data_IF_620454215957
#
_entry.id   IF_620454215957
#
_cell.length_a   1.000
_cell.length_b   1.000
_cell.length_c   1.000
_cell.angle_alpha   90.00
_cell.angle_beta   90.00
_cell.angle_gamma   90.00
#
_symmetry.space_group_name_H-M   'P 1'
#
loop_
_entity.id
_entity.type
_entity.pdbx_description
1 polymer ?
#
# COMPACT_ATOMS: atom_id res chain seq x y z
N UNK A 1 -51.68 13.89 -0.35
CA UNK A 1 -51.18 12.15 0.69
C UNK A 1 -50.23 11.43 -0.04
N UNK A 2 -49.83 11.21 -1.51
CA UNK A 2 -48.74 10.46 -2.18
C UNK A 2 -47.78 11.14 -1.68
N UNK A 3 -47.45 12.89 -2.23
CA UNK A 3 -46.22 13.66 -1.88
C UNK A 3 -45.16 13.55 -0.73
N UNK A 4 -46.13 13.38 0.72
CA UNK A 4 -45.73 13.04 1.92
C UNK A 4 -45.03 11.39 2.20
N UNK A 5 -45.53 11.06 1.83
CA UNK A 5 -44.27 9.52 1.62
C UNK A 5 -43.87 9.57 0.69
N UNK A 6 -43.33 10.02 -0.51
CA UNK A 6 -42.21 10.30 -1.44
C UNK A 6 -41.18 11.08 -0.82
N UNK A 7 -41.52 12.14 0.01
CA UNK A 7 -40.75 12.99 0.37
C UNK A 7 -40.12 12.48 1.75
N UNK A 8 -40.70 11.98 2.82
CA UNK A 8 -40.40 10.54 3.58
C UNK A 8 -39.50 9.07 3.33
N UNK A 9 -39.65 8.48 2.22
CA UNK A 9 -38.57 7.69 1.60
C UNK A 9 -37.62 8.12 0.81
N UNK A 10 -37.52 9.36 0.29
CA UNK A 10 -36.33 10.26 -0.05
C UNK A 10 -35.35 10.71 1.03
N UNK A 11 -36.15 11.15 2.15
CA UNK A 11 -35.08 11.66 3.53
C UNK A 11 -34.54 10.17 4.27
N UNK A 12 -35.42 9.15 3.95
CA UNK A 12 -34.96 7.81 4.73
C UNK A 12 -33.47 7.30 3.75
N UNK A 13 -33.75 7.05 2.42
CA UNK A 13 -32.88 7.36 1.44
C UNK A 13 -31.37 7.62 2.02
N UNK A 14 -31.47 9.00 1.89
CA UNK A 14 -30.65 10.07 2.03
C UNK A 14 -29.71 10.14 3.62
N UNK A 15 -30.38 9.64 4.94
CA UNK A 15 -30.23 9.15 6.06
C UNK A 15 -29.46 7.75 5.69
N UNK A 16 -30.00 6.69 5.08
CA UNK A 16 -29.35 5.50 4.85
C UNK A 16 -27.87 5.67 3.88
N UNK A 17 -28.41 6.32 3.02
CA UNK A 17 -26.79 6.91 2.36
C UNK A 17 -25.73 7.58 3.18
N UNK A 18 -26.02 8.56 3.96
CA UNK A 18 -25.08 9.31 4.80
C UNK A 18 -24.60 8.22 6.32
N UNK A 19 -25.36 6.85 6.41
CA UNK A 19 -24.76 5.79 7.58
C UNK A 19 -23.91 5.31 6.76
N UNK A 20 -23.72 4.87 5.43
CA UNK A 20 -22.96 4.42 4.88
C UNK A 20 -21.75 5.07 4.20
N UNK A 21 -21.99 6.45 4.03
CA UNK A 21 -20.83 6.77 3.87
C UNK A 21 -20.28 6.95 5.01
N UNK A 22 -20.31 7.21 6.05
CA UNK A 22 -19.92 7.24 7.72
C UNK A 22 -18.99 5.62 8.02
N UNK A 23 -19.68 4.29 7.03
CA UNK A 23 -19.35 3.09 7.11
C UNK A 23 -17.58 2.94 6.40
N UNK A 24 -17.56 3.67 5.34
CA UNK A 24 -16.73 4.02 4.36
C UNK A 24 -15.70 4.64 5.05
N UNK A 25 -16.25 5.67 5.72
CA UNK A 25 -15.01 6.45 6.48
C UNK A 25 -14.06 5.74 7.07
N UNK A 26 -14.89 4.85 8.09
CA UNK A 26 -13.78 3.67 8.98
C UNK A 26 -13.35 2.90 8.21
N UNK A 27 -13.42 2.35 7.28
CA UNK A 27 -13.04 1.74 6.01
C UNK A 27 -11.43 2.66 5.25
N UNK A 28 -11.79 3.24 4.84
CA UNK A 28 -10.59 4.47 4.54
C UNK A 28 -9.77 5.00 5.68
N UNK A 29 -9.91 5.05 6.64
CA UNK A 29 -9.06 4.94 8.27
C UNK A 29 -8.54 3.40 8.19
N UNK A 30 -8.98 2.15 7.80
CA UNK A 30 -8.41 1.46 7.93
C UNK A 30 -7.27 0.56 7.16
N UNK A 31 -7.74 1.05 6.13
CA UNK A 31 -6.73 1.17 4.61
C UNK A 31 -5.19 2.42 5.11
N UNK A 32 -5.69 3.51 5.37
CA UNK A 32 -4.98 4.63 5.88
C UNK A 32 -3.84 3.41 6.89
N UNK A 33 -3.84 2.94 7.71
CA UNK A 33 -3.11 2.27 8.52
C UNK A 33 -2.46 1.07 8.32
N UNK A 34 -3.22 0.46 7.08
CA UNK A 34 -2.40 -0.41 5.94
C UNK A 34 -1.25 0.23 5.31
N UNK A 35 -1.50 1.38 4.81
CA UNK A 35 -0.68 2.28 3.95
C UNK A 35 0.51 2.31 4.90
N UNK A 36 0.71 3.07 5.70
CA UNK A 36 1.65 3.14 6.70
C UNK A 36 2.46 2.37 7.22
N UNK A 37 1.38 1.01 7.85
CA UNK A 37 2.43 -0.18 8.10
C UNK A 37 3.80 -0.67 6.93
N UNK A 38 2.72 -0.54 5.40
CA UNK A 38 3.62 -0.93 4.17
C UNK A 38 4.49 0.56 4.38
N UNK A 39 4.55 1.40 4.62
CA UNK A 39 6.02 2.42 4.36
C UNK A 39 6.61 2.13 4.97
N UNK A 40 6.26 2.00 6.42
CA UNK A 40 7.45 1.68 7.34
C UNK A 40 7.94 0.57 7.13
N UNK A 41 7.59 -0.86 6.95
CA UNK A 41 8.21 -2.06 5.94
C UNK A 41 9.02 -1.67 4.85
N UNK A 42 9.02 -0.89 3.83
CA UNK A 42 9.77 -0.51 2.97
C UNK A 42 10.91 0.04 3.05
N UNK A 43 10.61 1.27 4.31
CA UNK A 43 11.47 2.02 4.69
C UNK A 43 12.63 0.80 5.56
N UNK A 44 12.17 0.15 6.17
CA UNK A 44 13.36 -0.94 7.35
C UNK A 44 13.75 -1.74 6.28
N UNK A 45 13.05 -2.63 4.66
CA UNK A 45 13.81 -2.87 3.62
C UNK A 45 15.00 -1.93 3.11
N UNK A 46 14.56 -1.14 2.81
CA UNK A 46 15.63 0.09 2.06
C UNK A 46 16.86 -0.08 3.16
N UNK A 47 16.33 0.25 4.34
CA UNK A 47 18.10 -0.14 5.18
C UNK A 47 18.40 -1.21 5.30
N UNK A 48 18.09 -2.32 5.38
CA UNK A 48 18.16 -3.11 4.94
C UNK A 48 19.01 -3.73 4.19
N UNK A 49 18.79 -3.14 2.49
CA UNK A 49 19.26 -3.36 1.55
C UNK A 49 20.79 -2.49 1.54
N UNK A 50 20.68 -1.42 1.94
CA UNK A 50 21.25 -0.26 1.94
C UNK A 50 22.61 -1.74 3.21
N UNK A 51 22.46 -1.49 4.00
CA UNK A 51 23.28 -2.66 4.74
C UNK A 51 24.05 -3.69 4.44
N UNK A 52 23.21 -4.65 3.60
CA UNK A 52 23.73 -5.82 2.89
C UNK A 52 24.59 -5.03 1.60
N UNK A 53 23.96 -4.14 1.25
CA UNK A 53 24.98 -3.37 -0.21
C UNK A 53 26.76 -3.40 0.46
N UNK A 54 26.57 -2.40 1.43
CA UNK A 54 27.69 -2.24 2.27
C UNK A 54 28.61 -3.12 2.51
N UNK A 55 28.25 -4.26 3.21
CA UNK A 55 28.75 -5.80 3.79
C UNK A 55 29.11 -6.54 2.45
N UNK A 56 28.24 -6.53 1.19
CA UNK A 56 28.65 -7.23 -0.24
C UNK A 56 30.10 -6.47 -0.28
N UNK A 57 30.12 -4.76 -0.41
CA UNK A 57 31.52 -3.87 -1.07
C UNK A 57 32.59 -4.48 -0.31
N UNK A 58 32.35 -4.49 0.75
CA UNK A 58 33.24 -4.73 2.20
C UNK A 58 34.14 -5.96 2.17
N UNK A 59 33.27 -7.18 1.69
CA UNK A 59 33.74 -8.19 1.43
C UNK A 59 34.28 -8.64 0.41
N UNK A 60 33.73 -7.94 -1.03
CA UNK A 60 34.50 -7.75 -2.22
C UNK A 60 36.18 -7.16 -1.95
N UNK A 61 35.72 -5.87 -1.19
CA UNK A 61 37.30 -5.23 -1.12
C UNK A 61 38.22 -6.24 -0.38
N UNK A 62 37.69 -6.90 0.62
CA UNK A 62 38.65 -8.06 1.76
C UNK A 62 38.29 -8.95 0.58
N UNK A 63 38.39 -9.66 -0.34
CA UNK A 63 38.49 -11.05 -1.01
C UNK A 63 39.82 -10.10 -2.18
N UNK A 64 39.68 -9.39 -2.53
CA UNK A 64 40.25 -8.70 -3.19
C UNK A 64 42.14 -8.36 -2.45
N UNK A 65 41.91 -8.05 -1.84
CA UNK A 65 42.59 -7.70 -0.87
C UNK A 65 43.64 -8.93 -0.35
N UNK A 66 42.88 -10.15 -0.21
CA UNK A 66 42.97 -11.11 0.35
C UNK A 66 44.20 -12.11 -0.81
N UNK A 67 42.95 -11.84 -2.08
CA UNK A 67 43.43 -12.87 -3.33
C UNK A 67 45.21 -11.87 -4.19
N UNK A 68 45.13 -10.47 -4.07
CA UNK A 68 46.04 -10.08 -4.31
C UNK A 68 47.36 -10.50 -3.49
N UNK A 69 47.23 -10.56 -2.73
CA UNK A 69 48.09 -11.29 -0.99
C UNK A 69 48.53 -12.75 -0.99
N UNK A 70 47.12 -13.50 -1.42
CA UNK A 70 47.93 -15.03 -2.05
C UNK A 70 48.65 -15.15 -3.12
N UNK A 71 47.94 -14.40 -4.34
CA UNK A 71 48.97 -14.26 -5.71
C UNK A 71 50.89 -14.02 -5.60
N UNK A 72 50.88 -13.05 -4.50
CA UNK A 72 52.31 -13.05 -4.12
C UNK A 72 53.13 -13.99 -3.26
N UNK A 73 52.02 -14.74 -2.89
CA UNK A 73 52.63 -16.55 -2.17
C UNK A 73 53.22 -16.80 -3.17
N UNK A 74 54.51 -17.43 -3.16
CA UNK A 74 54.95 -18.06 -4.50
C UNK A 74 55.56 -19.45 -3.83
N UNK A 75 56.34 -20.19 -4.72
CA UNK A 75 56.49 -22.04 -3.62
C UNK A 75 57.51 -21.48 -2.94
N UNK A 76 57.32 -21.72 -1.60
CA UNK A 76 58.99 -21.24 -0.82
C UNK A 76 58.93 -20.31 -0.20
N UNK A 77 57.69 -19.69 -0.04
CA UNK A 77 57.18 -18.25 0.46
C UNK A 77 57.01 -18.72 1.92
N UNK A 78 57.40 -18.22 3.16
CA UNK A 78 57.04 -18.55 4.75
C UNK A 78 55.87 -17.83 5.07
N UNK A 79 55.93 -16.58 4.96
CA UNK A 79 54.74 -15.46 5.59
C UNK A 79 54.95 -14.36 4.05
N UNK A 80 53.95 -13.85 4.21
CA UNK A 80 53.19 -12.55 3.00
C UNK A 80 52.75 -11.76 4.05
N UNK A 81 53.59 -10.36 2.91
CA UNK A 81 52.76 -9.31 3.94
C UNK A 81 51.20 -8.96 3.51
N UNK A 82 49.97 -9.09 4.75
CA UNK A 82 48.80 -8.62 4.45
C UNK A 82 48.61 -7.42 5.44
N UNK A 83 47.91 -6.72 5.05
CA UNK A 83 47.11 -5.27 6.55
C UNK A 83 48.83 -5.53 7.46
N UNK A 84 49.65 -5.02 6.62
CA UNK A 84 51.07 -4.50 7.37
C UNK A 84 51.50 -5.46 8.72
N UNK A 85 51.32 -6.62 8.55
CA UNK A 85 51.27 -7.84 9.13
C UNK A 85 52.15 -8.94 8.31
N UNK A 86 52.89 -9.67 8.46
CA UNK A 86 53.61 -11.12 7.96
C UNK A 86 52.54 -11.76 8.46
N UNK A 87 51.88 -12.83 7.33
CA UNK A 87 50.63 -14.09 7.88
C UNK A 87 51.49 -14.83 7.29
N UNK A 88 51.34 -16.13 7.34
CA UNK A 88 51.18 -17.39 6.76
C UNK A 88 50.35 -17.40 5.58
N UNK A 89 51.28 -18.15 4.57
CA UNK A 89 49.89 -18.09 3.32
C UNK A 89 48.79 -19.34 3.72
N UNK A 90 48.91 -19.99 4.32
CA UNK A 90 47.74 -21.26 4.84
C UNK A 90 46.78 -20.35 5.48
N UNK A 91 46.98 -19.19 6.29
CA UNK A 91 46.09 -18.88 6.67
C UNK A 91 45.14 -17.76 5.75
N UNK A 92 46.23 -16.98 5.15
CA UNK A 92 45.33 -15.82 3.76
C UNK A 92 44.79 -16.88 2.95
N UNK A 93 44.88 -18.10 2.59
CA UNK A 93 44.30 -19.03 1.84
C UNK A 93 43.04 -19.24 2.36
N UNK A 94 42.80 -20.20 3.97
CA UNK A 94 41.53 -19.63 4.83
C UNK A 94 40.40 -18.76 4.42
N UNK A 95 41.07 -17.89 4.85
CA UNK A 95 40.62 -16.01 4.96
C UNK A 95 40.32 -16.19 3.43
N UNK A 96 40.68 -15.98 2.63
CA UNK A 96 40.17 -15.99 1.37
C UNK A 96 38.87 -17.04 1.00
N UNK A 97 38.96 -18.31 1.11
CA UNK A 97 37.75 -19.72 1.32
C UNK A 97 36.71 -18.62 2.13
N UNK A 98 36.79 -18.21 2.93
CA UNK A 98 35.64 -17.62 4.21
C UNK A 98 35.12 -16.74 3.65
N UNK A 99 35.63 -15.67 3.19
CA UNK A 99 35.37 -14.44 2.69
C UNK A 99 34.43 -14.37 1.40
N UNK A 100 35.45 -15.39 0.61
CA UNK A 100 34.50 -16.02 -0.89
C UNK A 100 32.96 -16.30 -0.53
N UNK A 101 32.75 -16.83 0.70
CA UNK A 101 31.78 -17.92 0.89
C UNK A 101 30.70 -16.67 2.03
N UNK A 102 31.54 -15.78 2.37
CA UNK A 102 30.72 -15.02 2.97
C UNK A 102 30.29 -14.09 1.99
N UNK A 103 30.79 -13.11 1.09
CA UNK A 103 30.34 -12.60 -0.18
C UNK A 103 29.48 -13.18 -0.64
N UNK A 104 29.18 -14.44 -1.21
CA UNK A 104 28.47 -14.92 -2.19
C UNK A 104 27.34 -15.13 -0.81
N UNK A 105 27.09 -15.36 0.09
CA UNK A 105 26.18 -15.56 1.05
C UNK A 105 25.34 -14.24 1.58
N UNK A 106 26.52 -13.19 1.59
CA UNK A 106 25.72 -11.32 1.36
C UNK A 106 24.95 -11.11 -0.01
N UNK A 107 25.64 -11.32 -0.58
CA UNK A 107 25.22 -11.48 -2.41
C UNK A 107 23.51 -11.95 -2.44
N UNK A 108 23.28 -13.33 -2.27
CA UNK A 108 22.41 -13.63 -2.41
C UNK A 108 21.09 -13.23 -1.15
N UNK A 109 21.04 -12.54 0.14
CA UNK A 109 20.56 -12.04 0.41
C UNK A 109 20.33 -10.55 0.29
N UNK A 110 21.23 -10.29 -0.48
CA UNK A 110 20.83 -8.65 -1.15
C UNK A 110 19.70 -8.98 -2.90
N UNK A 111 20.23 -9.75 -3.20
CA UNK A 111 19.08 -10.08 -4.12
C UNK A 111 18.08 -10.41 -3.58
N UNK A 112 17.34 -11.42 -2.79
CA UNK A 112 16.29 -11.49 -1.77
C UNK A 112 15.46 -10.80 -1.42
N UNK A 113 15.99 -9.87 -0.68
CA UNK A 113 15.86 -8.79 -0.30
C UNK A 113 15.37 -7.12 -1.00
N UNK A 114 16.19 -7.21 -2.20
CA UNK A 114 15.85 -6.28 -3.19
C UNK A 114 14.63 -6.59 -3.72
N UNK A 115 14.94 -7.84 -4.42
CA UNK A 115 13.25 -8.65 -4.58
C UNK A 115 11.77 -8.06 -3.74
N UNK A 116 12.08 -8.17 -2.75
CA UNK A 116 10.89 -8.23 -1.89
C UNK A 116 11.04 -6.63 -1.24
N UNK A 117 11.66 -5.56 -1.44
CA UNK A 117 11.44 -4.38 -1.35
C UNK A 117 10.42 -4.26 -2.74
N UNK A 118 11.18 -4.55 -4.20
CA UNK A 118 10.62 -4.26 -5.29
C UNK A 118 8.99 -4.73 -5.13
N UNK A 119 8.58 -5.54 -4.55
CA UNK A 119 7.15 -6.22 -4.26
C UNK A 119 5.98 -5.11 -3.79
N UNK A 120 7.18 -5.05 -2.36
CA UNK A 120 6.56 -3.91 -1.43
C UNK A 120 6.26 -2.55 -1.64
N UNK A 121 7.09 -1.72 -2.38
CA UNK A 121 7.13 -0.82 -3.00
C UNK A 121 5.95 -0.44 -3.87
N UNK A 122 5.92 -1.76 -5.07
CA UNK A 122 4.89 -1.99 -6.25
C UNK A 122 3.29 -2.34 -5.37
N UNK A 123 3.37 -3.01 -3.70
CA UNK A 123 2.05 -3.10 -3.21
C UNK A 123 1.69 -1.68 -2.70
N UNK A 124 2.52 -0.86 -2.46
CA UNK A 124 2.97 0.69 -1.49
C UNK A 124 1.98 1.31 -2.46
N UNK A 125 2.32 1.64 -3.99
CA UNK A 125 2.31 2.34 -5.04
C UNK A 125 0.73 1.80 -5.41
N UNK A 126 0.10 0.93 -5.60
CA UNK A 126 -1.03 0.27 -5.34
C UNK A 126 -2.04 0.62 -4.24
N UNK A 127 -1.59 0.50 -3.55
CA UNK A 127 -2.50 0.84 -2.18
C UNK A 127 -2.66 2.54 -1.97
N UNK A 128 -1.79 3.41 -2.00
CA UNK A 128 -1.87 4.78 -2.09
C UNK A 128 -2.34 5.20 -3.47
N UNK A 129 -2.57 4.57 -4.78
CA UNK A 129 -3.03 5.14 -6.08
C UNK A 129 -4.91 4.84 -5.68
N UNK A 130 -5.10 3.50 -5.31
CA UNK A 130 -6.72 3.06 -4.87
C UNK A 130 -6.81 4.11 -3.35
N UNK A 131 -6.02 3.74 -2.63
CA UNK A 131 -6.23 4.90 -1.21
C UNK A 131 -7.31 6.53 -1.74
N UNK A 132 -6.46 6.98 -3.02
CA UNK A 132 -6.97 8.49 -3.65
C UNK A 132 -7.73 8.08 -3.69
N UNK A 133 -7.99 7.13 -5.21
CA UNK A 133 -9.55 7.01 -5.63
C UNK A 133 -10.42 6.86 -4.63
N UNK A 134 -10.26 5.98 -3.71
CA UNK A 134 -11.69 6.00 -2.82
C UNK A 134 -11.96 7.37 -2.52
N UNK A 135 -11.14 7.89 -1.72
CA UNK A 135 -11.59 9.43 -0.93
C UNK A 135 -12.14 10.16 -2.13
N UNK A 136 -11.51 10.11 -3.61
CA UNK A 136 -12.01 11.13 -4.45
C UNK A 136 -13.70 10.83 -4.99
N UNK A 137 -13.61 9.60 -4.39
CA UNK A 137 -14.96 8.97 -4.69
C UNK A 137 -15.85 9.28 -3.64
N UNK A 138 -15.30 9.40 -2.66
CA UNK A 138 -15.93 9.02 -1.03
C UNK A 138 -16.54 10.96 -0.85
N UNK A 139 -15.56 11.92 -1.88
CA UNK A 139 -15.91 13.49 -1.38
C UNK A 139 -16.72 13.40 -2.27
N UNK A 140 -16.61 13.19 -3.61
CA UNK A 140 -18.27 13.33 -4.61
C UNK A 140 -19.73 12.81 -4.07
N UNK A 141 -19.32 11.51 -3.31
CA UNK A 141 -20.74 11.17 -2.86
C UNK A 141 -21.32 11.33 -1.65
N UNK A 142 -20.25 12.43 -0.97
CA UNK A 142 -20.69 13.87 -0.10
C UNK A 142 -21.17 14.56 -0.42
N UNK A 143 -20.91 15.24 -1.40
CA UNK A 143 -21.31 16.60 -1.72
C UNK A 143 -22.60 16.54 -2.77
N UNK A 144 -22.58 14.97 -3.08
CA UNK A 144 -24.15 14.54 -3.95
C UNK A 144 -25.33 14.45 -2.45
N UNK A 145 -24.70 13.63 -1.71
CA UNK A 145 -26.12 13.77 -0.27
C UNK A 145 -25.95 15.37 0.00
N UNK A 146 -25.48 15.97 0.28
CA UNK A 146 -25.43 17.43 0.95
C UNK A 146 -26.45 17.95 -0.33
N UNK A 147 -25.94 17.91 -1.55
CA UNK A 147 -27.04 18.65 -2.75
C UNK A 147 -28.20 18.40 -2.82
N UNK A 148 -28.53 16.91 -2.52
CA UNK A 148 -29.86 16.10 -2.34
C UNK A 148 -30.54 16.67 -0.91
N UNK A 149 -30.09 16.94 -0.11
CA UNK A 149 -30.91 17.42 1.37
C UNK A 149 -31.54 18.81 0.78
N UNK A 150 -30.11 20.07 0.08
CA UNK A 150 -30.68 21.43 0.12
C UNK A 150 -31.55 21.45 -1.06
N UNK A 151 -32.00 20.17 -2.07
CA UNK A 151 -32.88 19.93 -3.03
C UNK A 151 -34.42 19.54 -2.39
N UNK A 152 -34.40 18.43 -1.14
CA UNK A 152 -35.64 18.34 -0.46
C UNK A 152 -35.75 19.12 0.28
N UNK A 153 -34.72 19.92 0.94
CA UNK A 153 -35.25 21.61 1.92
C UNK A 153 -35.64 22.40 0.83
N UNK A 154 -35.21 22.66 0.05
CA UNK A 154 -36.03 23.46 -0.85
C UNK A 154 -37.45 23.42 -1.55
N UNK A 155 -37.78 21.66 -2.22
CA UNK A 155 -39.02 21.38 -2.37
C UNK A 155 -39.72 21.53 -1.46
N UNK A 156 -39.51 21.22 -0.34
CA UNK A 156 -40.52 21.48 1.09
C UNK A 156 -40.67 22.91 1.81
N UNK A 157 -40.14 23.83 1.37
CA UNK A 157 -40.01 25.13 1.59
C UNK A 157 -41.42 25.80 0.77
N UNK A 158 -41.24 25.14 -0.50
CA UNK A 158 -42.11 25.05 -1.76
C UNK A 158 -43.31 24.70 -1.64
N UNK A 159 -42.98 23.34 -1.13
CA UNK A 159 -44.75 22.55 -0.34
C UNK A 159 -45.44 23.50 0.31
N UNK A 160 -44.76 23.96 1.24
CA UNK A 160 -45.25 24.95 2.18
C UNK A 160 -45.88 26.43 2.02
N UNK A 161 -45.08 27.42 0.74
CA UNK A 161 -45.51 28.54 0.28
C UNK A 161 -46.63 27.98 -1.05
N UNK A 162 -46.29 27.18 -1.52
CA UNK A 162 -47.19 27.06 -3.10
C UNK A 162 -48.31 25.80 -3.03
N UNK A 163 -49.39 25.40 -2.97
CA UNK A 163 -50.27 24.59 -2.84
C UNK A 163 -50.04 24.11 -4.52
N UNK A 164 -49.66 22.96 -4.26
CA UNK A 164 -50.08 21.81 -5.33
C UNK A 164 -48.99 21.51 -6.57
N UNK A 165 -48.42 22.55 -7.36
CA UNK A 165 -48.50 22.02 -8.82
C UNK A 165 -47.05 22.09 -9.38
N UNK A 166 -45.95 21.87 -8.93
CA UNK A 166 -44.40 22.69 -9.35
C UNK A 166 -43.68 20.70 -9.11
N UNK A 167 -44.11 20.10 -8.41
CA UNK A 167 -43.19 18.78 -7.34
C UNK A 167 -42.95 17.72 -7.94
N UNK A 168 -43.67 17.16 -9.36
CA UNK A 168 -43.19 15.83 -9.65
C UNK A 168 -41.93 15.46 -10.14
N UNK A 169 -41.30 16.67 -10.84
CA UNK A 169 -40.14 16.92 -11.84
C UNK A 169 -38.76 16.90 -10.63
N UNK A 170 -38.80 17.38 -9.67
CA UNK A 170 -37.51 17.93 -8.38
C UNK A 170 -37.45 16.13 -7.56
N UNK A 171 -38.63 16.02 -7.58
CA UNK A 171 -39.12 14.49 -6.93
C UNK A 171 -38.70 13.63 -7.61
N UNK A 172 -38.43 13.27 -8.98
CA UNK A 172 -38.25 12.18 -9.67
C UNK A 172 -36.93 12.01 -9.68
N UNK A 173 -36.63 13.03 -9.67
CA UNK A 173 -35.05 13.67 -9.88
C UNK A 173 -34.19 13.49 -8.83
N UNK A 174 -34.35 13.67 -7.66
CA UNK A 174 -34.15 12.99 -6.60
C UNK A 174 -34.18 11.59 -5.92
N UNK A 175 -35.04 10.68 -6.30
CA UNK A 175 -35.20 9.65 -6.32
C UNK A 175 -34.17 8.27 -7.22
N UNK A 176 -34.01 9.34 -8.33
CA UNK A 176 -33.07 8.63 -9.82
C UNK A 176 -32.05 8.46 -9.09
N UNK A 177 -31.90 10.09 -8.20
CA UNK A 177 -30.41 10.56 -8.28
C UNK A 177 -30.10 9.40 -7.00
N UNK A 178 -30.94 9.36 -6.00
CA UNK A 178 -30.96 8.42 -4.54
C UNK A 178 -30.72 7.12 -5.10
N UNK A 179 -31.02 6.41 -5.96
CA UNK A 179 -31.18 5.29 -6.47
C UNK A 179 -28.99 5.04 -7.25
N UNK A 180 -29.16 6.08 -7.67
CA UNK A 180 -28.17 5.78 -8.50
C UNK A 180 -26.85 6.06 -7.46
N UNK A 181 -27.01 6.83 -6.74
CA UNK A 181 -25.95 6.80 -5.24
C UNK A 181 -25.84 5.51 -4.64
N UNK A 182 -27.09 4.73 -4.59
CA UNK A 182 -26.92 3.66 -3.26
C UNK A 182 -26.20 2.53 -4.47
N UNK A 183 -26.47 2.18 -5.95
CA UNK A 183 -25.35 1.54 -6.41
C UNK A 183 -24.30 1.80 -6.98
N UNK A 184 -24.00 3.03 -6.82
CA UNK A 184 -22.30 3.14 -6.82
C UNK A 184 -21.51 2.76 -5.47
N UNK A 185 -22.37 2.81 -4.07
CA UNK A 185 -21.47 2.90 -2.81
C UNK A 185 -21.77 1.00 -3.00
N UNK A 186 -22.88 0.39 -3.54
CA UNK A 186 -22.77 -0.73 -3.55
C UNK A 186 -21.15 -1.82 -4.29
N UNK A 187 -21.03 -0.56 -5.59
CA UNK A 187 -19.96 -1.44 -6.03
C UNK A 187 -18.96 -0.93 -5.91
N UNK A 188 -18.78 0.07 -5.28
CA UNK A 188 -17.57 0.93 -3.99
C UNK A 188 -17.13 -0.78 -3.16
N UNK A 189 -18.36 -1.11 -2.63
CA UNK A 189 -18.19 -1.89 -1.00
C UNK A 189 -17.51 -3.38 -1.98
N UNK A 190 -18.03 -3.83 -2.91
CA UNK A 190 -17.84 -4.96 -3.85
C UNK A 190 -16.47 -5.09 -4.69
N UNK A 191 -15.79 -3.32 -4.50
CA UNK A 191 -14.53 -3.78 -5.42
C UNK A 191 -13.73 -3.59 -4.15
N UNK A 192 -14.09 -2.93 -2.78
CA UNK A 192 -13.09 -3.12 -1.43
C UNK A 192 -12.98 -4.32 -1.25
N UNK A 193 -14.31 -5.50 -1.23
CA UNK A 193 -14.18 -7.22 -0.57
C UNK A 193 -13.20 -7.43 -1.71
N UNK A 194 -13.34 -7.65 -2.93
CA UNK A 194 -12.64 -8.45 -4.01
C UNK A 194 -11.43 -8.31 -3.71
N UNK A 195 -10.95 -7.21 -3.73
CA UNK A 195 -9.68 -6.49 -3.55
C UNK A 195 -9.13 -6.82 -1.84
N UNK A 196 -9.81 -7.11 -0.87
CA UNK A 196 -9.15 -7.41 -0.02
C UNK A 196 -8.67 -8.90 -0.22
N UNK A 197 -10.06 -9.57 -0.39
CA UNK A 197 -9.60 -11.10 -0.61
C UNK A 197 -8.45 -12.00 -1.34
N UNK A 198 -7.95 -10.92 -2.75
CA UNK A 198 -6.81 -11.28 -2.89
C UNK A 198 -5.71 -10.74 -2.36
N UNK A 199 -5.43 -10.06 -1.80
CA UNK A 199 -4.38 -10.03 -0.76
C UNK A 199 -4.01 -10.92 0.84
N UNK A 200 -5.09 -11.77 1.20
CA UNK A 200 -5.42 -12.98 1.94
C UNK A 200 -4.85 -13.82 1.11
N UNK A 201 -4.53 -14.24 0.05
CA UNK A 201 -4.12 -15.29 -0.70
C UNK A 201 -2.64 -15.62 -0.45
N UNK A 202 -1.75 -14.52 -0.35
CA UNK A 202 -0.61 -14.67 -0.22
C UNK A 202 -0.15 -15.23 1.69
N UNK A 203 -0.66 -15.98 1.83
CA UNK A 203 -0.13 -16.67 2.83
C UNK A 203 1.58 -17.01 2.93
N UNK A 204 2.43 -16.40 4.03
CA UNK A 204 3.87 -16.89 4.04
C UNK A 204 3.78 -18.08 4.75
N UNK A 205 3.18 -19.44 4.30
CA UNK A 205 3.28 -20.33 4.40
C UNK A 205 4.45 -21.50 3.00
N UNK A 206 5.66 -21.07 3.10
CA UNK A 206 6.36 -21.97 2.48
C UNK A 206 7.89 -21.52 2.19
N UNK A 207 8.24 -21.46 3.41
CA UNK A 207 9.85 -21.23 3.85
C UNK A 207 10.51 -21.88 4.73
N UNK A 208 10.70 -23.06 4.81
CA UNK A 208 11.70 -24.27 5.55
C UNK A 208 13.04 -24.03 4.44
#
# INVERSE_FOLDING_TARGET
RNDVKDTLGSEFRLDQAGQQLGRADEEILDQEGRVAELRVSCQDLKEEVRTLSQAVEKAEKDFVALDTAWQRSGEGVRAVSYRSRMTDPAVIDESLQRTALRATSFKRRLETREQVLANHSFALEKADRMLREIRTRREKVALTIENSRIDLESVRLLQTSTGNDVHASALANAEQFARELSKDLRVQREVVTVHGEVDSGYSLADAD
#
